data_IF_345781819475
#
_entry.id   IF_345781819475
#
_cell.length_a   1.000
_cell.length_b   1.000
_cell.length_c   1.000
_cell.angle_alpha   90.00
_cell.angle_beta   90.00
_cell.angle_gamma   90.00
#
_symmetry.space_group_name_H-M   'P 1'
#
loop_
_entity.id
_entity.type
_entity.pdbx_description
1 polymer ?
#
# COMPACT_ATOMS: atom_id res chain seq x y z
N UNK A 1 2.71 -8.32 -3.29
CA UNK A 1 4.30 -7.42 -3.70
C UNK A 1 4.71 -6.99 -2.61
N UNK A 2 6.16 -5.95 -2.39
CA UNK A 2 6.13 -5.57 -0.81
C UNK A 2 6.40 -3.92 -1.08
N UNK A 3 5.72 -3.47 -0.08
CA UNK A 3 6.30 -1.80 0.30
C UNK A 3 7.31 -1.90 0.90
N UNK A 4 8.33 -0.64 0.70
CA UNK A 4 9.51 -0.76 1.67
C UNK A 4 9.41 0.84 2.57
N UNK A 5 9.25 0.96 3.56
CA UNK A 5 8.62 2.19 4.00
C UNK A 5 10.01 2.08 4.97
N UNK A 6 10.61 3.69 4.73
CA UNK A 6 11.73 3.92 5.16
C UNK A 6 11.77 5.08 5.54
N UNK A 7 11.82 5.22 7.37
CA UNK A 7 11.51 6.38 7.84
C UNK A 7 12.33 7.50 8.54
N UNK A 8 13.62 6.84 8.28
CA UNK A 8 15.18 7.90 8.27
C UNK A 8 15.90 7.46 7.43
N UNK A 9 17.05 8.59 7.20
CA UNK A 9 18.27 8.39 6.44
C UNK A 9 19.45 7.26 6.37
N UNK A 10 19.93 7.58 5.48
CA UNK A 10 19.90 7.71 4.08
C UNK A 10 18.59 7.14 3.62
N UNK A 11 18.34 7.36 2.54
CA UNK A 11 17.20 6.92 1.67
C UNK A 11 15.61 7.05 2.65
N UNK A 12 15.37 8.29 3.60
CA UNK A 12 14.38 8.65 3.96
C UNK A 12 13.03 8.68 2.90
N UNK A 13 12.11 7.95 2.97
CA UNK A 13 10.36 8.12 1.83
C UNK A 13 9.43 8.14 2.87
N UNK A 14 9.49 8.72 3.71
CA UNK A 14 8.40 8.93 4.97
C UNK A 14 8.88 10.26 5.04
N UNK A 15 8.05 10.94 5.45
CA UNK A 15 8.12 12.57 5.49
C UNK A 15 7.10 13.10 6.14
N UNK A 16 7.08 13.39 7.93
CA UNK A 16 6.51 13.98 8.34
C UNK A 16 6.30 15.47 7.78
N UNK A 17 5.10 15.53 7.57
CA UNK A 17 4.98 17.46 6.56
C UNK A 17 3.42 18.33 7.80
N UNK A 18 2.83 17.15 8.66
CA UNK A 18 1.94 17.88 9.58
C UNK A 18 2.44 17.54 10.95
N UNK A 19 3.11 18.15 11.72
CA UNK A 19 3.04 17.53 13.50
C UNK A 19 1.84 17.40 14.69
N UNK A 20 0.25 17.75 13.28
CA UNK A 20 -0.49 17.64 13.94
C UNK A 20 -0.80 18.50 15.46
N UNK A 21 -1.97 19.17 15.58
CA UNK A 21 -2.79 20.35 16.11
C UNK A 21 -3.35 20.25 17.18
N UNK A 22 -3.19 18.67 17.06
CA UNK A 22 -4.62 18.00 18.25
C UNK A 22 -3.37 17.70 19.40
N UNK A 23 -3.96 16.81 20.36
CA UNK A 23 -3.15 16.71 21.62
C UNK A 23 -2.45 15.92 21.51
N UNK A 24 -1.57 15.48 22.79
CA UNK A 24 -0.26 14.40 22.21
C UNK A 24 -1.67 13.22 22.10
N UNK A 25 -1.40 12.05 21.34
CA UNK A 25 -1.95 10.64 21.28
C UNK A 25 -1.71 9.79 22.28
N UNK A 26 -2.43 8.96 22.84
CA UNK A 26 -2.05 8.48 24.17
C UNK A 26 -1.76 6.82 24.16
N UNK A 27 -1.66 6.50 22.60
CA UNK A 27 -1.18 5.16 21.89
C UNK A 27 -0.35 4.96 21.43
N UNK A 28 0.61 6.36 21.49
CA UNK A 28 1.77 5.95 21.07
C UNK A 28 2.92 6.36 21.91
N UNK A 29 4.04 6.63 21.37
CA UNK A 29 5.12 7.38 22.51
C UNK A 29 5.11 8.80 22.34
N UNK A 30 5.67 9.39 23.32
CA UNK A 30 5.52 11.16 23.80
C UNK A 30 6.05 11.54 22.62
N UNK A 31 5.78 12.87 21.92
CA UNK A 31 5.95 13.59 20.71
C UNK A 31 5.30 12.95 19.76
N UNK A 32 4.15 12.39 19.43
CA UNK A 32 2.97 11.90 18.78
C UNK A 32 2.25 12.83 18.76
N UNK A 33 1.27 13.74 18.00
CA UNK A 33 0.49 14.28 17.82
C UNK A 33 -1.21 13.98 17.14
N UNK A 34 -2.11 14.01 17.61
CA UNK A 34 -3.46 13.96 16.85
C UNK A 34 -3.42 14.76 15.69
N UNK A 35 -3.79 14.46 14.35
CA UNK A 35 -3.64 14.88 12.99
C UNK A 35 -2.07 14.72 12.49
N UNK A 36 -1.11 14.07 12.65
CA UNK A 36 0.56 14.29 12.11
C UNK A 36 0.10 13.51 11.06
N UNK A 37 0.24 14.06 9.91
CA UNK A 37 0.21 13.69 8.68
C UNK A 37 1.72 13.69 7.95
N UNK A 38 1.93 12.21 7.17
CA UNK A 38 3.29 11.91 6.35
C UNK A 38 2.58 12.02 5.16
N UNK A 39 3.56 12.56 4.70
CA UNK A 39 4.07 12.14 2.97
C UNK A 39 4.74 10.95 2.66
N UNK A 40 4.44 10.28 1.91
CA UNK A 40 5.34 9.08 1.53
C UNK A 40 5.41 8.59 0.02
N UNK A 41 6.77 8.06 -0.90
CA UNK A 41 6.90 7.65 -1.89
C UNK A 41 8.13 6.11 -1.67
N UNK A 42 6.84 5.19 -1.58
CA UNK A 42 8.21 4.13 -1.37
C UNK A 42 7.93 3.00 -2.52
N UNK A 43 9.10 2.42 -2.41
CA UNK A 43 9.32 1.06 -3.82
C UNK A 43 8.49 -0.08 -3.23
N UNK A 44 7.85 -0.40 -4.72
CA UNK A 44 7.21 -1.93 -4.28
C UNK A 44 8.23 -2.61 -5.40
N UNK A 45 8.26 -3.79 -4.67
CA UNK A 45 9.25 -4.87 -5.13
C UNK A 45 8.68 -6.05 -4.85
N UNK A 46 8.90 -7.47 -5.81
CA UNK A 46 8.60 -8.85 -6.29
C UNK A 46 8.79 -9.39 -5.12
N UNK A 47 9.54 -9.12 -4.11
CA UNK A 47 9.98 -10.45 -3.02
C UNK A 47 10.02 -8.96 -2.14
N UNK A 48 10.38 -9.57 -0.64
CA UNK A 48 10.64 -9.08 0.58
C UNK A 48 11.97 -8.12 0.84
N UNK A 49 13.32 -9.11 -0.24
CA UNK A 49 14.39 -8.11 0.17
C UNK A 49 13.81 -7.21 -1.58
N UNK A 50 14.79 -5.69 -0.52
CA UNK A 50 14.85 -4.06 -0.99
C UNK A 50 15.87 -4.16 -2.51
N UNK A 51 16.92 -5.43 -2.66
CA UNK A 51 17.11 -5.44 -3.94
C UNK A 51 16.59 -6.38 -4.74
N UNK A 52 15.17 -7.08 -4.55
CA UNK A 52 14.50 -7.61 -6.25
C UNK A 52 14.21 -6.36 -6.98
N UNK A 53 13.49 -7.22 -8.26
CA UNK A 53 12.95 -6.09 -9.04
C UNK A 53 11.79 -5.45 -8.31
N UNK A 54 11.89 -3.93 -8.73
CA UNK A 54 11.11 -3.42 -8.66
C UNK A 54 10.03 -3.19 -9.73
N UNK A 55 8.99 -3.67 -9.32
CA UNK A 55 7.47 -3.47 -10.53
C UNK A 55 6.51 -2.06 -9.99
N UNK A 56 7.11 -0.87 -8.59
CA UNK A 56 6.13 -0.11 -8.73
C UNK A 56 6.94 1.04 -7.93
N UNK A 57 5.67 1.64 -7.55
CA UNK A 57 5.85 3.05 -6.27
C UNK A 57 4.27 2.80 -5.71
N UNK A 58 4.71 3.23 -4.42
CA UNK A 58 3.34 3.43 -3.82
C UNK A 58 3.25 4.74 -3.01
N UNK A 59 2.67 5.96 -3.57
CA UNK A 59 2.81 7.48 -3.18
C UNK A 59 1.71 7.70 -2.74
N UNK A 60 1.67 8.75 -1.68
CA UNK A 60 0.17 8.79 -1.12
C UNK A 60 0.54 9.44 0.54
N UNK A 61 -0.74 9.71 1.02
CA UNK A 61 -0.53 10.13 2.55
C UNK A 61 -1.04 9.45 3.58
N UNK A 62 -0.38 9.30 4.62
CA UNK A 62 -1.03 8.62 6.17
C UNK A 62 -1.15 9.92 7.54
N UNK A 63 -2.23 10.00 7.62
CA UNK A 63 -2.73 10.91 8.91
C UNK A 63 -3.25 9.91 10.01
N UNK A 64 -2.71 10.36 11.31
CA UNK A 64 -2.98 9.45 12.42
C UNK A 64 -4.49 10.38 12.80
N UNK A 65 -5.03 9.15 12.81
CA UNK A 65 -6.84 9.57 12.83
C UNK A 65 -7.42 9.07 13.86
N UNK A 66 -6.61 8.19 15.13
CA UNK A 66 -7.28 7.95 16.33
C UNK A 66 -6.58 7.82 17.37
N UNK A 67 -7.23 8.61 18.39
CA UNK A 67 -7.21 8.89 19.83
C UNK A 67 -6.94 8.09 20.57
N UNK A 68 -7.19 6.44 20.09
CA UNK A 68 -7.61 5.22 21.12
C UNK A 68 -6.36 4.16 20.48
N UNK A 69 -6.03 3.91 19.65
CA UNK A 69 -5.31 3.06 18.59
C UNK A 69 -4.56 4.04 17.94
N UNK A 70 -3.18 3.23 17.52
CA UNK A 70 -2.18 3.77 16.58
C UNK A 70 -2.92 3.52 15.39
N UNK A 71 -3.55 4.43 15.30
CA UNK A 71 -4.25 4.29 13.40
C UNK A 71 -4.24 5.34 12.45
N UNK A 72 -3.78 5.49 11.42
CA UNK A 72 -3.60 6.69 10.11
C UNK A 72 -4.57 5.79 9.01
N UNK A 73 -5.37 7.26 8.97
CA UNK A 73 -5.87 7.04 7.46
C UNK A 73 -4.87 6.82 6.62
N UNK A 74 -4.61 5.99 5.47
CA UNK A 74 -3.73 5.84 4.44
C UNK A 74 -4.21 5.97 3.16
N UNK A 75 -4.04 7.05 2.27
CA UNK A 75 -4.65 7.04 0.79
C UNK A 75 -3.48 6.97 -0.51
N UNK A 76 -3.07 6.02 -0.91
CA UNK A 76 -2.39 5.95 -1.64
C UNK A 76 -2.64 5.42 -3.10
N UNK A 77 -1.56 5.80 -3.66
CA UNK A 77 -1.53 5.49 -5.56
C UNK A 77 -0.46 4.17 -5.39
N UNK A 78 -0.76 2.88 -5.92
CA UNK A 78 0.35 2.17 -6.49
C UNK A 78 0.96 2.78 -8.36
N UNK A 79 1.72 3.23 -8.36
CA UNK A 79 1.77 2.89 -9.97
C UNK A 79 2.46 2.36 -10.26
N UNK A 80 2.36 1.23 -11.25
CA UNK A 80 2.97 0.07 -11.86
C UNK A 80 4.13 0.28 -12.85
N UNK A 81 4.66 -0.07 -12.39
CA UNK A 81 5.74 -0.22 -13.81
C UNK A 81 6.40 -1.34 -14.27
N UNK A 82 5.52 -2.64 -14.50
CA UNK A 82 6.14 -3.79 -14.59
C UNK A 82 5.15 -3.86 -16.07
N UNK A 83 5.36 -4.90 -17.30
CA UNK A 83 4.69 -5.36 -18.04
C UNK A 83 3.57 -4.83 -18.85
N UNK A 84 2.76 -5.42 -18.86
CA UNK A 84 1.13 -5.12 -19.49
C UNK A 84 0.30 -3.97 -18.56
N UNK A 85 0.72 -3.53 -17.43
CA UNK A 85 0.45 -2.63 -16.43
C UNK A 85 1.09 -1.53 -16.28
N UNK A 86 2.44 -0.99 -17.21
CA UNK A 86 3.68 -0.50 -16.95
C UNK A 86 2.21 1.34 -16.95
N UNK A 87 2.56 2.01 -16.22
CA UNK A 87 2.12 3.24 -16.17
C UNK A 87 0.34 3.49 -15.77
N UNK A 88 0.06 2.07 -15.54
CA UNK A 88 -1.56 1.52 -14.93
C UNK A 88 -1.39 2.13 -13.14
N UNK A 89 -2.16 2.36 -12.61
CA UNK A 89 -2.04 2.33 -11.16
C UNK A 89 -3.69 1.97 -11.06
N UNK A 90 -3.36 1.74 -8.99
CA UNK A 90 -4.45 1.12 -8.38
C UNK A 90 -4.67 2.17 -6.88
N UNK A 91 -5.43 2.63 -7.11
CA UNK A 91 -5.50 3.55 -6.19
C UNK A 91 -6.50 3.17 -4.73
N UNK A 92 -5.96 2.96 -3.64
CA UNK A 92 -5.94 2.55 -1.99
C UNK A 92 -6.39 3.55 -1.20
N UNK A 93 -7.33 3.44 -0.40
CA UNK A 93 -8.09 4.25 0.87
C UNK A 93 -7.79 3.08 1.82
N UNK A 94 -7.76 3.52 3.37
CA UNK A 94 -8.29 2.88 4.42
C UNK A 94 -7.54 2.98 5.80
N UNK A 95 -8.24 1.91 6.56
CA UNK A 95 -7.93 2.14 8.25
C UNK A 95 -6.63 1.35 8.47
N UNK A 96 -5.70 1.91 8.58
CA UNK A 96 -3.95 1.74 8.80
C UNK A 96 -4.22 1.30 10.53
N UNK A 97 -3.98 -0.09 10.65
CA UNK A 97 -4.43 0.46 12.59
C UNK A 97 -2.59 -0.73 12.88
N UNK A 98 -1.74 0.25 13.26
CA UNK A 98 -0.08 0.20 13.45
C UNK A 98 0.33 -1.03 14.20
N UNK A 99 -1.17 -1.30 15.21
CA UNK A 99 -0.81 -2.09 16.16
C UNK A 99 -1.05 -3.89 15.64
N UNK A 100 -1.59 -3.84 14.25
CA UNK A 100 -2.41 -5.25 14.00
C UNK A 100 -1.20 -5.90 13.00
N UNK A 101 -0.93 -7.46 13.24
CA UNK A 101 -0.12 -7.51 11.69
C UNK A 101 -0.56 -7.60 10.42
N UNK A 102 -2.07 -7.65 10.49
CA UNK A 102 -2.83 -8.10 9.02
C UNK A 102 -4.09 -7.05 9.43
N UNK A 103 -3.76 -5.96 7.96
CA UNK A 103 -4.95 -5.22 7.63
C UNK A 103 -5.51 -5.18 6.60
N UNK A 104 -6.70 -4.84 6.01
CA UNK A 104 -7.26 -4.48 4.78
C UNK A 104 -7.93 -3.07 4.36
N UNK A 105 -7.79 -2.77 3.50
CA UNK A 105 -7.68 -1.93 2.34
C UNK A 105 -8.66 -1.70 1.42
N UNK A 106 -8.92 -0.27 1.35
CA UNK A 106 -10.38 -0.98 -0.17
C UNK A 106 -9.50 -0.28 -1.41
N UNK A 107 -9.20 -1.00 -2.40
CA UNK A 107 -9.41 -0.41 -3.62
C UNK A 107 -10.28 0.35 -4.24
N UNK A 108 -10.26 1.54 -4.32
CA UNK A 108 -11.36 2.63 -4.75
C UNK A 108 -11.47 2.69 -6.18
N UNK A 109 -10.25 2.53 -7.05
CA UNK A 109 -10.25 2.42 -7.85
C UNK A 109 -9.15 2.26 -8.82
N UNK A 110 -8.55 3.24 -10.16
CA UNK A 110 -7.36 2.64 -10.78
C UNK A 110 -7.58 3.47 -12.18
N UNK A 111 -6.22 3.72 -12.88
CA UNK A 111 -6.20 4.20 -14.41
C UNK A 111 -5.37 3.04 -14.79
N UNK A 112 -5.70 3.24 -16.43
CA UNK A 112 -4.68 2.30 -17.63
C UNK A 112 -5.82 1.14 -17.50
N UNK A 113 -4.76 -0.28 -16.96
CA UNK A 113 -5.65 -1.31 -17.47
C UNK A 113 -6.60 -1.74 -15.77
N UNK A 114 -6.32 -0.58 -15.18
CA UNK A 114 -7.22 -0.86 -13.78
C UNK A 114 -8.60 0.08 -13.96
N UNK A 115 -8.56 0.33 -14.73
CA UNK A 115 -9.75 1.53 -14.75
C UNK A 115 -11.02 1.13 -14.09
N UNK A 116 -11.84 1.58 -13.54
CA UNK A 116 -12.82 1.18 -12.37
C UNK A 116 -12.55 0.47 -11.60
N UNK A 117 -11.66 -0.08 -11.15
CA UNK A 117 -11.17 -1.23 -10.85
C UNK A 117 -11.61 -1.25 -9.20
N UNK A 118 -12.08 -1.84 -8.93
CA UNK A 118 -13.00 -2.22 -7.52
C UNK A 118 -11.95 -3.65 -6.44
N UNK A 119 -12.04 -3.29 -5.10
CA UNK A 119 -11.58 -4.49 -4.41
C UNK A 119 -10.85 -3.84 -2.91
N UNK A 120 -9.98 -4.54 -2.92
CA UNK A 120 -9.05 -4.66 -1.43
C UNK A 120 -7.67 -5.34 -1.36
N UNK A 121 -7.12 -4.14 -0.32
CA UNK A 121 -5.35 -4.91 -0.22
C UNK A 121 -5.63 -5.46 0.99
N UNK A 122 -4.58 -6.62 0.98
CA UNK A 122 -4.47 -7.25 2.44
C UNK A 122 -2.91 -6.89 2.34
N UNK A 123 -2.91 -5.91 3.30
CA UNK A 123 -1.40 -5.50 4.11
C UNK A 123 -1.03 -5.79 5.13
N UNK A 124 -0.05 -6.86 5.11
CA UNK A 124 0.49 -7.66 6.45
C UNK A 124 1.91 -7.31 6.51
N UNK A 125 2.22 -7.02 7.94
CA UNK A 125 3.51 -6.48 8.37
C UNK A 125 4.37 -7.81 8.29
N UNK A 126 5.59 -7.77 7.46
CA UNK A 126 6.18 -8.66 6.94
C UNK A 126 7.83 -8.92 7.85
N UNK A 127 8.16 -7.55 7.89
CA UNK A 127 9.41 -6.95 8.46
C UNK A 127 9.18 -5.44 9.44
N UNK A 128 9.62 -5.24 10.41
CA UNK A 128 9.33 -4.07 11.07
C UNK A 128 10.88 -3.38 11.90
N UNK A 129 11.61 -2.77 11.83
CA UNK A 129 12.86 -1.99 12.68
C UNK A 129 12.49 -0.54 12.68
N UNK A 130 13.05 -0.08 13.80
CA UNK A 130 13.19 1.37 14.26
C UNK A 130 12.79 2.02 12.96
N UNK A 131 13.55 2.16 12.09
CA UNK A 131 13.78 3.45 10.91
C UNK A 131 12.82 1.81 9.52
N UNK A 132 12.48 1.16 9.48
CA UNK A 132 12.40 0.45 8.50
C UNK A 132 10.97 -0.69 8.42
N UNK A 133 10.20 -0.65 7.82
CA UNK A 133 8.93 -1.52 8.05
C UNK A 133 8.95 -2.11 6.29
N UNK A 134 8.72 -3.57 6.12
CA UNK A 134 8.07 -4.17 5.06
C UNK A 134 6.81 -4.48 4.92
N UNK A 135 5.91 -3.94 4.53
CA UNK A 135 4.45 -4.67 3.78
C UNK A 135 4.53 -5.38 3.05
N UNK A 136 4.24 -6.26 3.13
CA UNK A 136 3.51 -7.91 2.50
C UNK A 136 1.90 -6.99 1.96
N UNK A 137 1.62 -6.73 0.41
CA UNK A 137 0.79 -5.95 -0.11
C UNK A 137 -0.46 -7.18 -0.95
N UNK A 138 -1.01 -7.93 -0.42
CA UNK A 138 -1.78 -8.81 -1.69
C UNK A 138 -3.16 -8.09 -1.91
N UNK A 139 -3.00 -7.73 -3.22
CA UNK A 139 -4.00 -6.95 -3.85
C UNK A 139 -4.52 -7.93 -4.84
N UNK A 140 -6.41 -7.55 -4.57
CA UNK A 140 -7.33 -8.23 -5.21
C UNK A 140 -8.17 -6.95 -5.52
N UNK A 141 -8.23 -6.77 -7.03
CA UNK A 141 -8.82 -5.92 -7.48
C UNK A 141 -9.62 -6.95 -8.62
N UNK A 142 -11.45 -6.05 -8.74
CA UNK A 142 -11.91 -6.49 -9.59
C UNK A 142 -12.53 -5.71 -10.41
N UNK A 143 -12.13 -5.52 -12.26
CA UNK A 143 -12.64 -4.62 -13.24
C UNK A 143 -13.75 -4.91 -13.69
N UNK A 144 -14.87 -4.21 -14.10
CA UNK A 144 -16.24 -4.51 -14.45
C UNK A 144 -16.27 -4.49 -16.12
N UNK A 145 -16.82 -5.95 -16.26
CA UNK A 145 -16.60 -6.58 -17.76
C UNK A 145 -15.45 -7.06 -18.58
N UNK A 146 -14.14 -7.50 -17.53
CA UNK A 146 -13.51 -8.64 -17.49
C UNK A 146 -14.10 -10.36 -17.24
N UNK A 147 -15.05 -10.20 -17.59
CA UNK A 147 -15.71 -11.77 -17.74
C UNK A 147 -14.87 -12.91 -18.11
N UNK A 148 -13.35 -13.14 -17.66
CA UNK A 148 -12.61 -13.73 -17.70
C UNK A 148 -13.42 -14.96 -17.01
N UNK A 149 -14.48 -15.78 -17.56
CA UNK A 149 -14.55 -17.43 -17.58
C UNK A 149 -13.51 -18.50 -17.40
N UNK A 150 -13.13 -19.16 -16.23
CA UNK A 150 -12.18 -20.56 -16.84
C UNK A 150 -12.61 -20.90 -17.93
N UNK A 151 -12.00 -20.47 -19.65
CA UNK A 151 -12.31 -21.53 -20.61
C UNK A 151 -12.30 -23.04 -20.50
N UNK A 152 -13.37 -23.60 -20.29
CA UNK A 152 -13.11 -25.21 -20.88
C UNK A 152 -12.19 -25.14 -21.74
N UNK A 153 -10.93 -26.15 -21.34
CA UNK A 153 -10.06 -27.06 -22.17
C UNK A 153 -9.93 -26.91 -23.74
N UNK A 154 -9.82 -25.98 -23.71
CA UNK A 154 -9.57 -25.44 -24.96
C UNK A 154 -7.88 -24.79 -25.42
N UNK A 155 -6.46 -25.40 -25.05
CA UNK A 155 -5.53 -25.26 -25.61
C UNK A 155 -4.79 -24.03 -25.99
N UNK A 156 -5.54 -22.54 -25.36
CA UNK A 156 -5.05 -21.41 -25.66
C UNK A 156 -4.70 -20.97 -23.84
N UNK A 157 -3.39 -20.20 -23.61
CA UNK A 157 -2.63 -19.74 -22.37
C UNK A 157 -3.40 -19.01 -21.89
N UNK A 158 -3.89 -18.87 -20.92
CA UNK A 158 -4.26 -18.45 -19.16
C UNK A 158 -3.92 -17.16 -18.96
N UNK A 159 -4.59 -16.27 -19.16
CA UNK A 159 -3.88 -15.14 -18.02
C UNK A 159 -4.30 -15.20 -16.82
N UNK A 160 -3.72 -15.51 -15.86
CA UNK A 160 -3.38 -15.20 -14.52
C UNK A 160 -2.89 -13.88 -14.49
N UNK A 161 -3.47 -13.02 -13.73
CA UNK A 161 -2.86 -11.90 -12.66
C UNK A 161 -1.82 -12.96 -12.01
N UNK A 162 -0.38 -11.94 -12.24
CA UNK A 162 0.28 -12.91 -11.65
C UNK A 162 -0.06 -12.50 -10.31
N UNK A 163 0.22 -13.54 -9.35
CA UNK A 163 0.58 -13.13 -7.32
C UNK A 163 2.21 -12.33 -7.53
N UNK A 164 1.77 -10.80 -6.82
CA UNK A 164 3.16 -10.58 -7.23
C UNK A 164 3.19 -10.51 -5.26
#
# INVERSE_FOLDING_TARGET
MYMHNVFGPPGQRVVLIVKGAGPMNPSLPPEHYFGETYAFDESLTQNRSSSSKQVGRAEGTAMLASMRHPVYLVNMVMLLTGGEYDGSTIVVEGRHDASKKERELAVVGGTGEFRLASGYVNCTTAREEKKFTVYELNVNATIPGDDSEPEPDTGRRRRRIPRF
#
